data_IF_164975129956
#
_entry.id   IF_164975129956
#
_cell.length_a   1.000
_cell.length_b   1.000
_cell.length_c   1.000
_cell.angle_alpha   90.00
_cell.angle_beta   90.00
_cell.angle_gamma   90.00
#
_symmetry.space_group_name_H-M   'P 1'
#
loop_
_entity.id
_entity.type
_entity.pdbx_description
1 polymer ?
#
# COMPACT_ATOMS: atom_id res chain seq x y z
N UNK A 1 -27.48 44.60 34.58
CA UNK A 1 -26.86 43.65 34.62
C UNK A 1 -27.24 42.33 33.14
N UNK A 2 -26.04 42.04 32.29
CA UNK A 2 -26.19 41.30 31.04
C UNK A 2 -25.95 40.24 31.55
N UNK A 3 -27.48 39.07 31.37
CA UNK A 3 -27.35 37.69 31.29
C UNK A 3 -27.09 37.28 29.61
N UNK A 4 -25.46 36.57 29.87
CA UNK A 4 -25.16 35.86 28.14
C UNK A 4 -25.51 34.32 28.33
N UNK A 5 -26.39 34.43 27.70
CA UNK A 5 -26.83 32.65 27.16
C UNK A 5 -26.43 32.38 26.06
N UNK A 6 -24.90 31.72 26.30
CA UNK A 6 -24.03 30.81 25.64
C UNK A 6 -25.43 29.48 24.64
N UNK A 7 -25.87 29.79 23.98
CA UNK A 7 -27.09 28.60 23.23
C UNK A 7 -26.02 27.59 22.78
N UNK A 8 -25.67 26.69 22.83
CA UNK A 8 -25.11 25.60 21.99
C UNK A 8 -25.88 25.06 21.31
N UNK A 9 -25.71 25.55 19.75
CA UNK A 9 -25.98 25.04 18.43
C UNK A 9 -24.61 24.19 18.36
N UNK A 10 -24.30 22.98 18.74
CA UNK A 10 -23.99 21.88 18.18
C UNK A 10 -24.96 20.49 17.68
N UNK A 11 -25.42 21.32 16.53
CA UNK A 11 -26.10 20.59 15.66
C UNK A 11 -26.23 19.20 15.71
N UNK A 12 -27.12 18.30 14.84
CA UNK A 12 -27.59 17.00 14.61
C UNK A 12 -26.47 16.72 13.24
N UNK A 13 -26.20 18.07 12.90
CA UNK A 13 -25.01 17.50 11.66
C UNK A 13 -23.68 16.70 11.87
N UNK A 14 -23.08 17.02 13.14
CA UNK A 14 -21.94 16.62 13.43
C UNK A 14 -21.58 14.86 13.41
N UNK A 15 -22.58 14.58 13.81
CA UNK A 15 -22.86 12.86 14.12
C UNK A 15 -23.31 12.08 12.55
N UNK A 16 -24.12 13.04 11.32
CA UNK A 16 -24.52 12.99 10.52
C UNK A 16 -23.45 12.51 9.43
N UNK A 17 -22.41 13.76 9.67
CA UNK A 17 -21.35 13.77 8.93
C UNK A 17 -20.17 13.22 9.52
N UNK A 18 -20.14 12.78 10.27
CA UNK A 18 -19.04 11.15 11.33
C UNK A 18 -20.01 9.83 10.39
N UNK A 19 -20.92 9.98 9.96
CA UNK A 19 -21.67 8.83 9.81
C UNK A 19 -21.93 8.69 8.23
N UNK A 20 -21.70 9.58 7.64
CA UNK A 20 -21.46 9.91 6.17
C UNK A 20 -19.95 9.57 5.78
N UNK A 21 -19.13 10.33 6.20
CA UNK A 21 -17.64 9.81 6.36
C UNK A 21 -17.30 8.82 5.99
N UNK A 22 -17.44 7.70 7.66
CA UNK A 22 -17.39 6.55 7.94
C UNK A 22 -17.82 5.47 6.83
N UNK A 23 -19.63 6.39 5.60
CA UNK A 23 -19.57 5.08 4.80
C UNK A 23 -19.48 5.32 3.81
N UNK A 24 -18.74 6.57 2.90
CA UNK A 24 -17.85 6.79 1.84
C UNK A 24 -15.95 6.19 2.56
N UNK A 25 -15.84 6.19 3.20
CA UNK A 25 -14.63 5.12 3.62
C UNK A 25 -14.97 4.34 3.28
N UNK A 26 -15.79 3.62 4.05
CA UNK A 26 -15.96 2.07 3.84
C UNK A 26 -16.70 1.70 2.14
N UNK A 27 -16.85 2.41 1.53
CA UNK A 27 -17.11 2.80 0.10
C UNK A 27 -16.02 2.49 -0.48
N UNK A 28 -15.00 3.57 -0.21
CA UNK A 28 -13.45 3.15 -0.88
C UNK A 28 -12.85 2.27 -0.91
N UNK A 29 -13.29 1.59 0.48
CA UNK A 29 -12.76 0.53 0.86
C UNK A 29 -12.48 -0.79 -0.37
N UNK A 30 -14.84 -0.81 -0.07
CA UNK A 30 -15.01 -1.82 -1.24
C UNK A 30 -14.61 -1.85 -2.74
N UNK A 31 -14.32 -0.48 -2.92
CA UNK A 31 -13.80 -0.52 -4.74
C UNK A 31 -12.39 -0.59 -4.58
N UNK A 32 -11.41 -0.87 -3.91
CA UNK A 32 -10.48 -0.94 -3.58
C UNK A 32 -9.72 -2.43 -4.17
N UNK A 33 -9.60 -2.65 -5.26
CA UNK A 33 -9.62 -3.79 -5.97
C UNK A 33 -9.08 -4.64 -5.05
N UNK A 34 -7.52 -4.72 -4.28
CA UNK A 34 -6.98 -5.73 -3.41
C UNK A 34 -8.09 -6.75 -2.84
N UNK A 35 -9.20 -5.98 -2.12
CA UNK A 35 -10.14 -5.99 -1.24
C UNK A 35 -11.13 -6.75 -1.87
N UNK A 36 -11.53 -6.30 -2.64
CA UNK A 36 -13.19 -7.24 -3.54
C UNK A 36 -12.69 -7.84 -4.69
N UNK A 37 -11.33 -7.96 -5.32
CA UNK A 37 -11.09 -8.96 -5.97
C UNK A 37 -10.72 -10.16 -5.56
N UNK A 38 -10.11 -10.73 -4.00
CA UNK A 38 -9.51 -11.94 -3.24
C UNK A 38 -8.78 -12.32 -4.62
N UNK A 39 -7.32 -11.62 -4.60
CA UNK A 39 -6.24 -12.14 -5.70
C UNK A 39 -6.11 -13.57 -5.16
N UNK A 40 -5.21 -14.60 -6.13
CA UNK A 40 -5.62 -15.65 -5.80
C UNK A 40 -4.39 -16.29 -5.28
N UNK A 41 -3.70 -15.87 -4.44
CA UNK A 41 -2.31 -15.73 -4.00
C UNK A 41 -2.13 -15.97 -2.46
N UNK A 42 -1.42 -16.78 -1.30
CA UNK A 42 -2.05 -16.86 -0.07
C UNK A 42 -1.35 -15.57 0.41
N UNK A 43 -0.23 -14.80 -0.09
CA UNK A 43 -0.28 -13.63 0.94
C UNK A 43 -1.08 -12.80 0.79
N UNK A 44 -2.14 -12.36 0.31
CA UNK A 44 -3.61 -12.01 0.83
C UNK A 44 -4.84 -12.69 1.06
N UNK A 45 -4.70 -13.37 1.47
CA UNK A 45 -5.23 -14.10 2.63
C UNK A 45 -5.27 -13.24 4.37
N UNK A 46 -3.87 -13.15 4.82
CA UNK A 46 -3.70 -11.98 5.72
C UNK A 46 -3.45 -10.69 5.94
N UNK A 47 -4.04 -10.00 6.62
CA UNK A 47 -4.08 -8.42 6.83
C UNK A 47 -3.58 -8.20 7.91
N UNK A 48 -2.26 -7.24 7.79
CA UNK A 48 -2.28 -6.55 9.17
C UNK A 48 -2.90 -5.20 9.15
N UNK A 49 -3.74 -4.89 10.35
CA UNK A 49 -4.83 -3.81 10.28
C UNK A 49 -4.22 -3.35 11.54
N UNK A 50 -4.09 -1.96 12.04
CA UNK A 50 -3.64 -1.53 13.39
C UNK A 50 -4.90 -1.27 13.72
N UNK A 51 -4.52 -1.30 15.25
CA UNK A 51 -5.99 -1.28 16.26
C UNK A 51 -6.74 0.50 15.76
N UNK A 52 -8.16 0.18 15.35
CA UNK A 52 -8.76 1.44 15.19
C UNK A 52 -8.60 2.39 16.08
N UNK A 53 -8.48 1.99 17.29
CA UNK A 53 -8.56 3.31 18.25
C UNK A 53 -7.00 4.15 18.24
N UNK A 54 -5.98 3.60 18.24
CA UNK A 54 -4.46 4.40 17.75
C UNK A 54 -4.29 4.74 17.05
N UNK A 55 -4.52 3.62 16.03
CA UNK A 55 -4.02 3.84 14.12
C UNK A 55 -2.94 3.17 14.60
N UNK A 56 -2.37 2.42 15.30
CA UNK A 56 -1.30 1.84 15.59
C UNK A 56 -1.09 0.33 16.35
N UNK A 57 -0.01 -0.67 15.44
CA UNK A 57 0.35 -1.76 16.11
C UNK A 57 0.10 -2.05 17.40
N UNK A 58 -0.59 -2.62 18.19
CA UNK A 58 -0.08 -3.17 19.43
C UNK A 58 0.83 -3.92 20.11
N UNK A 59 2.29 -3.62 19.99
CA UNK A 59 2.92 -4.32 20.52
C UNK A 59 3.49 -4.90 22.10
N UNK A 60 3.76 -5.78 22.68
CA UNK A 60 3.92 -6.19 23.99
C UNK A 60 4.99 -5.16 24.58
N UNK A 61 5.32 -4.95 25.56
CA UNK A 61 6.18 -4.10 26.26
C UNK A 61 7.52 -4.71 26.13
N UNK A 62 7.64 -6.39 26.28
CA UNK A 62 8.35 -6.99 25.88
C UNK A 62 9.23 -7.21 24.72
N UNK A 63 8.23 -6.75 23.27
CA UNK A 63 8.35 -7.04 21.88
C UNK A 63 9.93 -6.35 21.74
N UNK A 64 10.71 -7.35 21.23
CA UNK A 64 12.38 -6.76 20.89
C UNK A 64 12.00 -5.54 19.85
N UNK A 65 13.68 -5.18 19.50
CA UNK A 65 13.59 -3.77 18.93
C UNK A 65 13.35 -3.96 17.59
N UNK A 66 13.69 -4.74 17.21
CA UNK A 66 13.76 -4.57 15.52
C UNK A 66 12.10 -5.20 15.57
N UNK A 67 11.20 -6.10 15.93
CA UNK A 67 9.86 -5.95 15.70
C UNK A 67 9.39 -4.55 16.37
N UNK A 68 9.73 -3.44 16.95
CA UNK A 68 8.97 -2.24 16.95
C UNK A 68 9.73 -1.35 15.57
N UNK A 69 10.84 -1.29 15.39
CA UNK A 69 10.82 -0.55 13.94
C UNK A 69 10.50 -1.52 12.97
N UNK A 70 9.95 -2.70 12.84
CA UNK A 70 9.46 -2.99 11.45
C UNK A 70 7.91 -2.09 11.66
N UNK A 71 7.59 -2.37 12.58
CA UNK A 71 6.13 -2.14 12.75
C UNK A 71 5.88 -0.70 12.87
N UNK A 72 6.88 0.36 12.89
CA UNK A 72 6.97 1.75 12.91
C UNK A 72 6.95 2.25 11.57
N UNK A 73 7.80 1.73 10.79
CA UNK A 73 8.26 1.78 9.21
C UNK A 73 6.98 1.09 8.58
N UNK A 74 6.37 -0.01 9.33
CA UNK A 74 4.95 -0.07 8.34
C UNK A 74 3.71 1.36 8.65
N UNK A 75 3.69 1.61 9.52
CA UNK A 75 2.85 2.49 9.77
C UNK A 75 3.01 3.95 9.29
N UNK A 76 4.09 4.36 9.26
CA UNK A 76 4.77 5.89 8.86
C UNK A 76 4.75 5.30 7.42
N UNK A 77 5.16 4.50 6.55
CA UNK A 77 5.29 4.23 4.93
C UNK A 77 4.47 3.53 4.31
N UNK A 78 3.93 2.37 5.07
CA UNK A 78 3.22 1.46 4.21
C UNK A 78 1.74 1.63 4.37
N UNK A 79 1.24 1.84 5.58
CA UNK A 79 -0.22 1.99 6.01
C UNK A 79 -0.80 3.50 5.01
N UNK A 80 -0.21 4.42 4.79
CA UNK A 80 -0.50 5.39 3.95
C UNK A 80 -0.59 5.24 2.85
N UNK A 81 -0.04 3.94 1.75
CA UNK A 81 0.12 3.48 0.57
C UNK A 81 -1.45 3.02 0.70
N UNK A 82 -1.78 1.70 1.62
CA UNK A 82 -2.56 1.21 1.48
C UNK A 82 -4.03 1.43 2.74
N UNK A 83 -3.91 2.25 2.79
CA UNK A 83 -5.35 3.34 3.09
C UNK A 83 -5.76 2.32 4.65
N UNK A 84 -4.89 1.92 5.59
CA UNK A 84 -4.94 1.67 6.78
C UNK A 84 -5.10 0.24 7.21
N UNK A 85 -4.65 -0.65 6.03
CA UNK A 85 -4.57 -2.11 6.07
C UNK A 85 -3.67 -2.89 4.90
N UNK A 86 -2.69 -3.46 5.46
CA UNK A 86 -1.58 -3.94 4.35
C UNK A 86 -1.96 -5.41 4.04
N UNK A 87 -2.03 -5.70 3.06
CA UNK A 87 -1.51 -7.60 3.13
C UNK A 87 -0.16 -7.90 3.27
N UNK A 88 -0.24 -9.05 4.05
CA UNK A 88 1.10 -9.63 4.14
C UNK A 88 2.33 -9.68 2.70
N UNK A 89 1.85 -10.55 1.62
CA UNK A 89 2.26 -9.78 0.52
C UNK A 89 2.74 -8.44 0.20
N UNK A 90 2.56 -7.53 0.80
CA UNK A 90 2.92 -6.28 0.86
C UNK A 90 3.98 -6.00 1.69
N UNK A 91 4.27 -6.67 2.79
CA UNK A 91 5.58 -6.92 3.38
C UNK A 91 6.82 -7.63 3.08
N UNK A 92 6.41 -8.71 2.34
CA UNK A 92 7.55 -9.37 1.80
C UNK A 92 8.10 -8.68 0.31
N UNK A 93 7.05 -8.06 -0.52
CA UNK A 93 7.80 -6.82 -1.79
C UNK A 93 8.45 -6.12 -0.53
N UNK A 94 8.33 -5.37 0.50
CA UNK A 94 9.13 -4.35 0.94
C UNK A 94 10.52 -5.14 1.37
N UNK A 95 10.34 -6.23 1.85
CA UNK A 95 11.36 -7.01 2.07
C UNK A 95 12.49 -7.30 0.88
N UNK A 96 12.01 -7.62 -0.45
CA UNK A 96 12.31 -7.72 -1.57
C UNK A 96 13.74 -6.47 -1.78
N UNK A 97 12.72 -6.00 -2.26
CA UNK A 97 12.88 -4.09 -2.28
C UNK A 97 14.08 -3.52 -1.23
N UNK A 98 14.28 -4.25 -0.69
CA UNK A 98 15.17 -3.90 0.84
C UNK A 98 16.49 -4.11 0.66
N UNK A 99 16.18 -5.67 0.43
CA UNK A 99 17.63 -6.53 0.29
C UNK A 99 18.28 -6.37 -1.29
N UNK A 100 17.63 -5.13 -2.32
CA UNK A 100 18.30 -4.97 -2.98
C UNK A 100 18.05 -5.12 -4.70
N UNK A 101 17.23 -6.27 -4.34
CA UNK A 101 16.49 -7.11 -5.83
C UNK A 101 15.28 -7.35 -5.60
N UNK A 102 14.63 -7.72 -6.68
CA UNK A 102 13.00 -8.08 -7.11
C UNK A 102 13.20 -9.60 -8.23
N UNK A 103 12.20 -10.02 -7.68
CA UNK A 103 11.68 -11.44 -8.52
C UNK A 103 10.99 -10.93 -9.33
N UNK A 104 11.01 -11.04 -10.42
CA UNK A 104 9.63 -10.87 -11.38
C UNK A 104 9.79 -12.20 -12.46
N UNK A 105 8.16 -12.80 -12.42
CA UNK A 105 7.75 -13.99 -12.75
C UNK A 105 7.42 -14.30 -14.50
N UNK A 106 8.33 -15.00 -14.90
CA UNK A 106 8.50 -15.06 -16.38
C UNK A 106 7.52 -15.67 -17.21
N UNK A 107 6.41 -15.88 -16.62
CA UNK A 107 5.18 -16.67 -17.14
C UNK A 107 4.02 -16.76 -16.39
N UNK A 108 2.79 -17.37 -16.83
CA UNK A 108 1.73 -17.67 -16.23
C UNK A 108 1.67 -18.82 -15.57
N UNK A 109 1.79 -18.83 -13.88
CA UNK A 109 1.50 -19.91 -13.41
C UNK A 109 1.99 -19.55 -11.73
N UNK A 110 1.16 -20.42 -10.69
CA UNK A 110 2.45 -19.89 -9.66
C UNK A 110 3.48 -20.56 -9.12
N UNK A 111 3.86 -21.69 -10.50
CA UNK A 111 5.36 -22.48 -9.77
C UNK A 111 6.31 -22.10 -11.01
N UNK A 112 6.27 -20.46 -11.11
CA UNK A 112 7.03 -20.33 -12.23
C UNK A 112 8.50 -19.99 -12.10
N UNK A 113 9.98 -19.73 -12.81
CA UNK A 113 10.76 -19.51 -12.37
C UNK A 113 10.72 -17.78 -12.09
N UNK A 114 11.34 -17.43 -10.95
CA UNK A 114 11.43 -15.78 -11.20
C UNK A 114 12.53 -15.19 -11.74
N UNK A 115 12.81 -14.37 -12.72
CA UNK A 115 14.13 -13.77 -12.40
C UNK A 115 14.52 -12.81 -11.52
N UNK A 116 15.65 -12.70 -10.97
CA UNK A 116 15.98 -11.75 -9.96
C UNK A 116 16.86 -10.37 -10.53
N UNK A 117 15.78 -9.31 -10.71
CA UNK A 117 16.65 -8.16 -10.89
C UNK A 117 16.93 -7.49 -9.99
N UNK A 118 18.28 -6.33 -9.79
CA UNK A 118 18.63 -5.62 -8.65
C UNK A 118 17.81 -4.48 -8.94
N UNK A 119 17.55 -3.98 -7.58
CA UNK A 119 16.38 -2.55 -7.99
C UNK A 119 17.33 -1.30 -8.38
N UNK A 120 18.51 -1.35 -8.58
CA UNK A 120 19.07 -0.26 -8.97
C UNK A 120 19.19 -0.16 -10.68
N UNK A 121 19.26 -1.68 -11.15
CA UNK A 121 19.16 -1.67 -12.56
C UNK A 121 17.74 -1.55 -12.99
N UNK A 122 16.18 -2.25 -12.54
CA UNK A 122 15.31 -2.09 -12.37
C UNK A 122 15.26 0.06 -12.18
N UNK A 123 15.78 0.48 -11.60
CA UNK A 123 15.41 1.69 -11.16
C UNK A 123 16.36 2.86 -12.63
N UNK A 124 17.09 2.08 -13.07
CA UNK A 124 17.84 2.94 -14.06
C UNK A 124 17.03 2.82 -15.75
N UNK A 125 16.40 1.89 -15.69
CA UNK A 125 15.27 1.62 -17.03
C UNK A 125 13.56 1.89 -16.51
N UNK A 126 14.07 2.81 -15.40
CA UNK A 126 12.15 3.36 -15.36
C UNK A 126 12.45 4.91 -15.07
N UNK A 127 13.61 5.56 -15.07
CA UNK A 127 14.35 6.85 -14.82
C UNK A 127 14.24 7.59 -16.04
N UNK A 128 14.09 7.12 -17.50
CA UNK A 128 14.29 7.62 -18.23
C UNK A 128 12.64 8.73 -18.55
N UNK A 129 11.15 7.94 -18.00
CA UNK A 129 10.19 8.72 -18.55
C UNK A 129 9.07 9.49 -17.46
N UNK A 130 10.02 9.89 -16.27
CA UNK A 130 8.94 10.09 -15.05
C UNK A 130 9.34 11.19 -14.26
N UNK A 131 8.93 12.37 -14.80
CA UNK A 131 9.00 13.79 -14.53
C UNK A 131 8.32 14.63 -13.21
N UNK A 132 7.20 13.71 -13.32
CA UNK A 132 6.04 14.13 -13.05
C UNK A 132 4.73 13.40 -12.08
N UNK A 133 4.81 12.03 -11.92
CA UNK A 133 4.29 11.42 -10.72
C UNK A 133 4.80 10.93 -9.20
N UNK A 134 5.86 12.54 -8.48
CA UNK A 134 6.58 12.26 -6.82
C UNK A 134 5.62 12.53 -6.45
N UNK A 135 5.61 13.78 -6.89
CA UNK A 135 4.66 14.85 -6.02
C UNK A 135 3.48 14.91 -5.57
N UNK A 136 2.72 14.16 -5.76
CA UNK A 136 1.29 13.07 -5.20
C UNK A 136 1.43 12.14 -3.61
N UNK A 137 2.10 11.21 -3.81
CA UNK A 137 2.70 10.51 -2.40
C UNK A 137 3.70 10.98 -1.26
N UNK A 138 5.04 11.90 -1.89
CA UNK A 138 5.92 12.24 -1.30
C UNK A 138 5.11 14.04 -0.89
N UNK A 139 3.98 14.32 -0.27
CA UNK A 139 3.66 15.67 0.24
C UNK A 139 3.50 15.55 1.88
N UNK A 140 3.65 14.11 1.81
CA UNK A 140 3.47 13.79 3.74
C UNK A 140 5.05 13.15 4.21
N UNK A 141 6.04 12.81 3.27
CA UNK A 141 7.21 12.51 3.37
C UNK A 141 8.31 13.32 3.67
N UNK A 142 7.85 14.63 3.32
CA UNK A 142 8.79 15.98 3.68
C UNK A 142 9.84 15.74 2.50
N UNK A 143 9.76 15.50 1.37
CA UNK A 143 10.60 15.11 0.18
C UNK A 143 10.33 16.37 -0.48
N UNK A 144 9.56 17.10 -0.16
CA UNK A 144 9.46 18.73 -0.98
C UNK A 144 10.28 19.64 -0.08
N UNK A 145 11.84 18.94 -0.21
CA UNK A 145 12.76 19.89 -0.12
C UNK A 145 14.01 20.02 -0.76
N UNK A 146 14.25 20.21 -2.03
CA UNK A 146 15.21 20.01 -2.57
C UNK A 146 16.16 19.31 -2.83
N UNK A 147 15.88 18.09 -1.41
CA UNK A 147 16.56 16.57 -1.56
C UNK A 147 16.26 15.70 -2.50
N UNK A 148 17.36 15.06 -3.21
CA UNK A 148 17.15 13.94 -4.42
C UNK A 148 16.67 13.45 -3.73
N UNK A 149 15.36 12.65 -3.45
CA UNK A 149 15.12 10.72 -3.09
C UNK A 149 15.91 10.23 -4.34
N UNK A 150 16.58 8.74 -3.36
CA UNK A 150 17.22 8.22 -3.86
C UNK A 150 16.58 7.48 -5.20
N UNK A 151 16.94 7.28 -6.22
CA UNK A 151 16.14 6.33 -7.45
C UNK A 151 15.40 5.15 -6.85
N UNK A 152 16.26 4.20 -5.69
CA UNK A 152 15.63 3.09 -4.92
C UNK A 152 14.22 3.92 -4.28
N UNK A 153 14.25 4.54 -3.72
CA UNK A 153 12.86 5.30 -2.92
C UNK A 153 12.06 5.31 -3.51
N UNK A 154 12.40 6.10 -5.08
CA UNK A 154 11.47 6.21 -6.22
C UNK A 154 10.64 5.18 -6.70
N UNK A 155 11.81 3.86 -6.88
CA UNK A 155 11.58 2.60 -7.06
C UNK A 155 9.89 2.14 -6.20
N UNK A 156 10.28 1.92 -4.79
CA UNK A 156 9.70 1.66 -3.38
C UNK A 156 8.49 1.80 -3.70
N UNK A 157 7.75 3.47 -3.45
CA UNK A 157 6.87 3.90 -3.81
C UNK A 157 6.35 3.64 -4.54
N UNK A 158 6.89 3.64 -5.97
CA UNK A 158 6.18 3.25 -7.10
C UNK A 158 5.11 1.67 -7.51
N UNK A 159 6.44 0.88 -6.82
CA UNK A 159 6.03 -0.78 -6.94
C UNK A 159 4.60 -0.74 -5.55
N UNK A 160 4.64 -0.21 -4.51
CA UNK A 160 3.94 -0.26 -3.56
C UNK A 160 2.58 0.43 -3.95
N UNK A 161 2.49 1.75 -4.89
CA UNK A 161 1.45 2.54 -5.32
C UNK A 161 0.40 0.97 -6.39
N UNK A 162 1.50 0.63 -7.47
CA UNK A 162 1.38 -0.58 -8.62
C UNK A 162 0.08 -1.36 -7.59
N UNK A 163 1.18 -2.03 -6.80
CA UNK A 163 0.28 -3.12 -5.77
C UNK A 163 -0.50 -2.86 -5.35
N UNK A 164 -0.52 -1.62 -4.56
CA UNK A 164 -1.96 -1.01 -3.35
C UNK A 164 -3.05 -0.71 -4.60
N UNK A 165 -2.85 -0.46 -5.97
CA UNK A 165 -4.12 -0.51 -7.03
C UNK A 165 -4.20 -1.74 -7.49
N UNK A 166 -3.37 -2.68 -7.21
CA UNK A 166 -3.87 -4.39 -7.93
C UNK A 166 -3.39 -4.45 -9.41
N UNK A 167 -2.37 -3.63 -9.89
CA UNK A 167 -1.57 -3.53 -11.16
C UNK A 167 -0.75 -4.84 -10.93
N UNK A 168 -0.29 -4.78 -9.85
CA UNK A 168 1.10 -5.52 -9.44
C UNK A 168 0.48 -6.34 -8.39
N UNK A 169 0.91 -7.93 -8.63
CA UNK A 169 0.39 -8.80 -7.30
C UNK A 169 1.85 -9.56 -7.29
N UNK A 170 2.04 -10.50 -6.02
CA UNK A 170 2.95 -11.22 -5.73
C UNK A 170 2.14 -12.51 -5.77
N UNK A 171 3.28 -13.19 -6.23
CA UNK A 171 2.51 -14.58 -6.75
C UNK A 171 3.11 -15.66 -4.93
N UNK A 172 2.71 -17.15 -4.87
CA UNK A 172 3.22 -17.98 -3.67
C UNK A 172 4.61 -17.76 -3.49
N UNK A 173 5.46 -17.38 -4.73
CA UNK A 173 6.69 -17.27 -4.31
C UNK A 173 7.46 -16.37 -4.40
N UNK A 174 6.84 -14.80 -4.07
CA UNK A 174 7.15 -13.74 -3.49
C UNK A 174 7.61 -13.12 -5.16
N UNK A 175 6.94 -13.59 -6.41
CA UNK A 175 7.51 -12.97 -7.47
C UNK A 175 6.19 -11.88 -7.87
N UNK A 176 6.48 -10.90 -8.70
CA UNK A 176 6.06 -9.65 -9.07
C UNK A 176 5.24 -10.47 -10.07
N UNK A 177 4.24 -9.75 -10.85
CA UNK A 177 2.95 -10.39 -11.66
C UNK A 177 2.05 -9.27 -11.96
N UNK A 178 2.42 -8.75 -13.27
CA UNK A 178 1.36 -7.68 -14.00
C UNK A 178 0.06 -8.25 -13.65
N UNK A 179 -0.39 -7.18 -13.25
CA UNK A 179 -2.53 -7.40 -13.33
C UNK A 179 -3.24 -6.14 -13.97
N UNK A 180 -3.90 -6.68 -14.68
CA UNK A 180 -5.52 -5.71 -14.96
C UNK A 180 -6.31 -6.14 -13.72
N UNK A 181 -6.28 -5.80 -12.81
CA UNK A 181 -7.72 -5.50 -11.30
C UNK A 181 -9.03 -6.17 -12.12
N UNK A 182 -9.69 -6.58 -11.37
CA UNK A 182 -11.07 -7.03 -11.37
C UNK A 182 -11.77 -5.27 -11.63
N UNK A 183 -12.76 -5.45 -12.32
CA UNK A 183 -13.77 -4.02 -12.28
C UNK A 183 -14.82 -3.83 -11.55
N UNK A 184 -14.84 -5.38 -11.17
CA UNK A 184 -16.72 -5.52 -10.61
C UNK A 184 -16.06 -6.67 -9.05
N UNK A 185 -16.98 -7.08 -8.32
CA UNK A 185 -17.08 -7.75 -7.40
C UNK A 185 -17.67 -8.92 -7.98
N UNK A 186 -16.53 -10.01 -7.77
CA UNK A 186 -16.81 -11.43 -8.54
C UNK A 186 -15.92 -11.55 -9.87
N UNK A 187 -15.55 -10.69 -10.52
CA UNK A 187 -14.29 -10.92 -11.82
C UNK A 187 -13.65 -10.87 -11.20
N UNK A 188 -12.85 -12.01 -12.36
CA UNK A 188 -11.31 -12.48 -12.21
C UNK A 188 -10.19 -11.47 -12.83
N UNK A 189 -9.13 -12.04 -11.81
CA UNK A 189 -7.76 -10.93 -11.78
C UNK A 189 -7.21 -11.43 -12.85
N UNK A 190 -7.18 -10.32 -14.08
CA UNK A 190 -6.61 -10.19 -15.35
C UNK A 190 -4.75 -10.60 -15.43
N UNK A 191 -4.07 -11.22 -15.35
CA UNK A 191 -2.33 -11.42 -15.87
C UNK A 191 -1.92 -11.19 -16.98
N UNK A 192 -1.40 -9.79 -16.85
CA UNK A 192 -0.70 -9.67 -18.05
C UNK A 192 0.29 -10.55 -17.99
N UNK A 193 0.67 -10.73 -19.40
CA UNK A 193 1.75 -12.03 -19.83
C UNK A 193 2.77 -10.61 -20.20
N UNK A 194 4.28 -10.52 -19.41
CA UNK A 194 5.17 -10.22 -19.96
C UNK A 194 5.66 -10.82 -21.57
N UNK A 195 5.38 -10.36 -22.16
CA UNK A 195 6.02 -10.54 -23.55
C UNK A 195 7.74 -10.51 -23.34
N UNK A 196 8.64 -11.26 -23.24
CA UNK A 196 9.70 -11.60 -23.69
C UNK A 196 10.15 -11.34 -24.78
#
# INVERSE_FOLDING_TARGET
MAKNRKGRNGGPNKQAARAARRRREQRLLEMDPLFHGNPPYEGYREWLVPSPLTGRFELAASAPMESRQYFARIEELLLPIYRGRLPVAATHLDDWIKSGVIALANADGPQVPASVVPVAEFAQRISSDDGHGHHEVCPQLSCCGGVHVSSEHRVWVHLHQLHAAGRLLLNDHDAIRLTAPPRQPGDKWQFLSTVG
#
